data_IF_166024409785
#
_entry.id   IF_166024409785
#
_cell.length_a   1.000
_cell.length_b   1.000
_cell.length_c   1.000
_cell.angle_alpha   90.00
_cell.angle_beta   90.00
_cell.angle_gamma   90.00
#
_symmetry.space_group_name_H-M   'P 1'
#
loop_
_entity.id
_entity.type
_entity.pdbx_description
1 polymer ?
#
# COMPACT_ATOMS: atom_id res chain seq x y z
N UNK A 1 -12.63 -3.80 -15.77
CA UNK A 1 -11.63 -3.79 -14.40
C UNK A 1 -11.40 -5.25 -14.23
N UNK A 2 -10.98 -5.82 -15.11
CA UNK A 2 -10.87 -7.78 -14.78
C UNK A 2 -9.18 -7.73 -14.44
N UNK A 3 -9.04 -7.63 -13.00
CA UNK A 3 -7.80 -7.60 -12.61
C UNK A 3 -7.91 -8.98 -11.26
N UNK A 4 -7.06 -10.33 -11.41
CA UNK A 4 -7.43 -11.51 -10.08
C UNK A 4 -7.73 -10.06 -8.70
N UNK A 5 -8.35 -11.32 -7.87
CA UNK A 5 -9.19 -10.34 -6.78
C UNK A 5 -7.44 -10.26 -5.40
N UNK A 6 -6.64 -11.18 -5.91
CA UNK A 6 -5.54 -10.92 -5.38
C UNK A 6 -4.55 -9.40 -5.65
N UNK A 7 -5.26 -8.70 -6.52
CA UNK A 7 -4.87 -7.28 -6.62
C UNK A 7 -5.55 -6.31 -5.70
N UNK A 8 -6.77 -6.48 -5.53
CA UNK A 8 -7.56 -5.36 -4.48
C UNK A 8 -6.99 -6.37 -3.57
N UNK A 9 -6.63 -7.12 -2.60
CA UNK A 9 -6.13 -8.03 -1.60
C UNK A 9 -4.71 -7.33 -1.36
N UNK A 10 -4.26 -7.07 -2.46
CA UNK A 10 -2.45 -6.57 -2.17
C UNK A 10 -2.58 -5.03 -2.53
N UNK A 11 -3.56 -4.04 -2.96
CA UNK A 11 -3.77 -3.28 -3.32
C UNK A 11 -4.32 -1.86 -2.24
N UNK A 12 -4.99 -2.78 -1.28
CA UNK A 12 -6.32 -2.57 -0.18
C UNK A 12 -5.67 -3.01 0.59
N UNK A 13 -5.05 -4.38 1.01
CA UNK A 13 -4.62 -4.58 2.53
C UNK A 13 -3.19 -4.43 3.07
N UNK A 14 -2.49 -3.97 1.87
CA UNK A 14 -1.24 -3.13 2.26
C UNK A 14 -1.64 -1.62 3.12
N UNK A 15 -2.78 -0.81 2.67
CA UNK A 15 -2.42 0.54 3.21
C UNK A 15 -3.62 -0.16 4.36
N UNK A 16 -4.33 -0.99 4.13
CA UNK A 16 -5.41 -1.81 5.76
C UNK A 16 -4.02 -2.13 6.47
N UNK A 17 -3.65 -2.82 6.61
CA UNK A 17 -2.23 -2.72 7.84
C UNK A 17 -1.33 -1.98 7.74
N UNK A 18 -1.17 -0.81 7.26
CA UNK A 18 -0.38 0.16 7.55
C UNK A 18 -1.09 0.99 8.73
N UNK A 19 -2.68 1.06 8.64
CA UNK A 19 -3.43 1.79 9.13
C UNK A 19 -3.54 1.46 11.00
N UNK A 20 -3.56 -0.15 10.33
CA UNK A 20 -4.03 -1.26 11.92
C UNK A 20 -2.89 -1.13 12.22
N UNK A 21 -1.13 -1.13 11.55
CA UNK A 21 0.26 -1.11 12.61
C UNK A 21 0.25 0.07 13.01
N UNK A 22 -0.01 1.70 12.44
CA UNK A 22 0.10 2.68 12.80
C UNK A 22 -0.82 3.03 13.95
N UNK A 23 -1.73 2.64 14.13
CA UNK A 23 -2.53 2.88 15.15
C UNK A 23 -2.34 2.26 16.63
N UNK A 24 -1.72 1.17 17.03
CA UNK A 24 -0.86 0.64 18.27
C UNK A 24 0.27 0.68 18.20
N UNK A 25 0.83 1.32 17.36
CA UNK A 25 2.82 1.71 17.36
C UNK A 25 2.21 3.32 17.74
N UNK A 26 1.52 3.80 17.11
CA UNK A 26 2.11 5.59 17.95
C UNK A 26 0.72 5.65 18.76
N UNK A 27 -0.05 5.05 19.36
CA UNK A 27 -0.93 5.34 20.55
C UNK A 27 -0.52 5.15 21.77
N UNK A 28 0.58 4.70 21.91
CA UNK A 28 1.40 4.45 23.33
C UNK A 28 2.74 5.75 23.24
N UNK A 29 2.63 6.26 22.03
CA UNK A 29 4.12 6.83 21.94
C UNK A 29 4.04 8.21 21.59
N UNK A 30 4.05 8.98 23.04
CA UNK A 30 3.68 10.73 23.25
C UNK A 30 5.35 11.17 23.02
N UNK A 31 5.93 10.38 21.95
CA UNK A 31 7.19 10.98 21.47
C UNK A 31 6.82 12.03 20.45
N UNK A 32 7.62 13.00 20.79
CA UNK A 32 7.90 14.14 19.71
C UNK A 32 8.90 14.12 19.22
N UNK A 33 8.77 14.16 17.95
CA UNK A 33 10.14 14.52 17.02
C UNK A 33 10.65 15.37 17.03
N UNK A 34 11.59 16.52 17.29
CA UNK A 34 11.76 18.20 17.25
C UNK A 34 10.44 18.62 18.07
N UNK A 35 9.92 18.58 18.64
CA UNK A 35 8.34 19.04 19.14
C UNK A 35 7.38 19.27 18.30
N UNK A 36 7.64 17.77 17.27
CA UNK A 36 6.08 17.23 16.09
C UNK A 36 6.03 16.16 16.51
N UNK A 37 4.47 15.99 16.76
CA UNK A 37 3.67 14.81 17.01
C UNK A 37 4.12 13.82 16.07
N UNK A 38 4.70 12.51 16.73
CA UNK A 38 5.24 11.81 15.64
C UNK A 38 4.31 11.16 14.95
N UNK A 39 2.87 10.97 15.07
CA UNK A 39 2.08 10.84 14.44
C UNK A 39 2.14 11.28 12.61
N UNK A 40 2.43 12.44 12.64
CA UNK A 40 2.75 13.29 11.40
C UNK A 40 3.70 12.65 10.69
N UNK A 41 5.13 12.24 11.31
CA UNK A 41 6.02 11.84 10.48
C UNK A 41 5.13 10.23 10.10
N UNK A 42 4.40 9.42 10.83
CA UNK A 42 3.77 8.29 9.98
C UNK A 42 2.89 8.81 9.09
N UNK A 43 2.27 9.73 9.06
CA UNK A 43 1.27 10.39 8.32
C UNK A 43 2.01 10.72 6.71
N UNK A 44 3.61 11.22 7.16
CA UNK A 44 4.40 11.39 5.69
C UNK A 44 4.55 10.13 5.42
N UNK A 45 4.67 9.24 5.94
CA UNK A 45 5.59 7.59 5.99
C UNK A 45 4.32 6.58 5.26
N UNK A 46 3.06 7.29 5.34
CA UNK A 46 1.67 6.56 4.41
C UNK A 46 1.40 6.71 3.29
N UNK A 47 1.88 8.58 2.53
CA UNK A 47 2.20 8.65 0.93
C UNK A 47 3.48 7.70 0.73
N UNK A 48 4.18 7.66 0.46
CA UNK A 48 4.90 6.69 0.26
C UNK A 48 4.64 5.43 -0.10
N UNK A 49 4.12 4.72 1.22
CA UNK A 49 3.38 3.61 1.51
C UNK A 49 2.55 3.45 0.39
N UNK A 50 1.69 4.06 0.43
CA UNK A 50 0.23 4.01 -0.86
C UNK A 50 1.22 4.04 -2.02
N UNK A 51 1.55 5.01 -2.33
CA UNK A 51 2.17 5.47 -3.67
C UNK A 51 3.14 4.01 -3.88
N UNK A 52 3.96 3.03 -3.46
CA UNK A 52 4.63 1.95 -3.04
C UNK A 52 4.06 0.37 -3.65
N UNK A 53 2.67 0.63 -3.14
CA UNK A 53 1.65 -0.23 -3.17
C UNK A 53 0.85 -0.24 -4.18
N UNK A 54 0.57 0.82 -4.61
CA UNK A 54 -0.16 1.10 -5.62
C UNK A 54 0.98 0.71 -7.17
N UNK A 55 2.45 1.10 -6.80
CA UNK A 55 2.99 0.96 -8.08
C UNK A 55 3.77 -0.90 -7.86
N UNK A 56 3.89 -1.12 -7.14
CA UNK A 56 3.79 -3.26 -6.66
C UNK A 56 3.02 -3.51 -7.42
N UNK A 57 1.42 -3.19 -7.08
CA UNK A 57 0.35 -4.00 -7.86
C UNK A 57 0.42 -3.52 -8.62
N UNK A 58 1.11 -2.82 -9.66
CA UNK A 58 1.37 -1.97 -11.55
C UNK A 58 2.18 -3.12 -11.85
N UNK A 59 3.38 -3.44 -11.05
CA UNK A 59 4.66 -3.63 -11.56
C UNK A 59 4.55 -5.12 -11.79
N UNK A 60 3.91 -5.96 -10.63
CA UNK A 60 3.74 -7.26 -10.84
C UNK A 60 2.04 -7.99 -11.30
N UNK A 61 1.19 -7.70 -10.60
CA UNK A 61 0.08 -8.15 -11.07
C UNK A 61 -0.59 -8.07 -12.26
N UNK A 62 -0.52 -6.45 -12.44
CA UNK A 62 -1.00 -6.25 -13.89
C UNK A 62 -0.52 -6.57 -14.90
N UNK A 63 0.71 -6.49 -14.91
CA UNK A 63 1.36 -6.79 -16.12
C UNK A 63 1.36 -8.50 -16.42
N UNK A 64 1.21 -9.12 -15.33
CA UNK A 64 0.76 -10.90 -15.89
C UNK A 64 -0.52 -10.62 -16.42
N UNK A 65 -1.71 -10.10 -15.55
CA UNK A 65 -2.78 -9.99 -16.28
C UNK A 65 -2.73 -9.41 -17.96
N UNK A 66 -2.18 -8.42 -18.22
CA UNK A 66 -1.92 -8.13 -19.55
C UNK A 66 -1.29 -8.87 -20.38
N UNK A 67 -0.37 -9.87 -20.41
CA UNK A 67 0.70 -10.99 -20.87
C UNK A 67 -0.30 -12.00 -21.07
N UNK A 68 -1.07 -12.25 -20.14
CA UNK A 68 -2.62 -13.20 -20.18
C UNK A 68 -3.05 -12.71 -21.50
N UNK A 69 -3.58 -11.62 -21.14
CA UNK A 69 -4.77 -11.66 -22.13
C UNK A 69 -4.34 -11.82 -24.01
N UNK A 70 -3.00 -10.69 -23.91
CA UNK A 70 -2.74 -10.63 -25.44
C UNK A 70 -2.08 -12.28 -25.97
N UNK A 71 -1.56 -13.18 -25.09
CA UNK A 71 -1.68 -14.73 -25.19
C UNK A 71 -3.00 -15.31 -25.66
N UNK A 72 -4.17 -15.10 -25.35
CA UNK A 72 -5.71 -15.48 -25.63
C UNK A 72 -5.92 -14.82 -27.02
N UNK A 73 -5.28 -14.15 -27.40
CA UNK A 73 -5.60 -13.53 -29.05
C UNK A 73 -4.81 -14.38 -29.63
N UNK A 74 -3.85 -15.10 -29.48
CA UNK A 74 -2.89 -15.59 -30.30
C UNK A 74 -3.59 -17.46 -30.96
#
# INVERSE_FOLDING_TARGET
MVGNRWSLIVGMGIPAMAVLLGIPLFSQSANTILGIPMVFAWLFALLPITTLCFWVSWRYLERDAYRRLEGDFK
#
